data_IF_000807237647
#
_entry.id   IF_000807237647
#
_cell.length_a   1.000
_cell.length_b   1.000
_cell.length_c   1.000
_cell.angle_alpha   90.00
_cell.angle_beta   90.00
_cell.angle_gamma   90.00
#
_symmetry.space_group_name_H-M   'P 1'
#
loop_
_entity.id
_entity.type
_entity.pdbx_description
1 polymer ?
#
# COMPACT_ATOMS: atom_id res chain seq x y z
N UNK A 1 -51.66 163.92 79.58
CA UNK A 1 -50.57 163.73 78.75
C UNK A 1 -49.50 162.84 78.74
N UNK A 2 -49.92 161.77 78.77
CA UNK A 2 -48.71 160.53 78.36
C UNK A 2 -49.27 160.23 77.25
N UNK A 3 -50.92 159.90 76.62
CA UNK A 3 -51.20 159.50 75.66
C UNK A 3 -50.38 160.26 74.08
N UNK A 4 -50.11 161.17 73.71
CA UNK A 4 -50.08 162.04 72.68
C UNK A 4 -48.57 161.82 72.58
N UNK A 5 -47.47 161.60 73.60
CA UNK A 5 -46.16 161.20 73.77
C UNK A 5 -46.13 159.19 73.27
N UNK A 6 -46.62 158.64 73.50
CA UNK A 6 -46.85 157.37 73.41
C UNK A 6 -47.10 157.32 71.90
N UNK A 7 -48.21 158.34 71.26
CA UNK A 7 -48.87 157.88 69.68
C UNK A 7 -47.64 158.63 68.73
N UNK A 8 -46.95 159.05 69.32
CA UNK A 8 -45.55 159.83 68.77
C UNK A 8 -44.39 159.34 68.60
N UNK A 9 -43.98 158.23 69.30
CA UNK A 9 -43.30 157.47 69.95
C UNK A 9 -43.71 156.06 69.22
N UNK A 10 -44.48 156.02 69.13
CA UNK A 10 -45.34 154.67 68.26
C UNK A 10 -45.25 154.56 66.81
N UNK A 11 -45.61 156.07 66.43
CA UNK A 11 -45.59 156.40 64.70
C UNK A 11 -43.96 156.76 64.30
N UNK A 12 -43.22 157.08 65.23
CA UNK A 12 -41.33 157.25 65.12
C UNK A 12 -41.01 155.48 65.00
N UNK A 13 -41.76 154.25 65.90
CA UNK A 13 -41.42 153.11 65.74
C UNK A 13 -41.66 152.60 64.49
N UNK A 14 -42.60 152.78 64.15
CA UNK A 14 -43.48 152.40 62.89
C UNK A 14 -42.50 152.70 61.72
N UNK A 15 -42.23 154.32 61.23
CA UNK A 15 -41.43 154.76 60.50
C UNK A 15 -39.76 154.23 60.77
N UNK A 16 -39.32 154.18 61.33
CA UNK A 16 -37.93 153.51 61.59
C UNK A 16 -37.77 152.16 61.02
N UNK A 17 -39.06 151.09 61.50
CA UNK A 17 -39.23 149.69 61.57
C UNK A 17 -39.26 149.89 59.96
N UNK A 18 -40.49 150.24 59.11
CA UNK A 18 -40.65 150.77 57.92
C UNK A 18 -39.52 150.72 56.85
N UNK A 19 -38.78 151.98 57.75
CA UNK A 19 -37.20 152.25 56.95
C UNK A 19 -36.37 151.24 56.68
N UNK A 20 -36.19 150.30 57.73
CA UNK A 20 -35.48 149.29 58.00
C UNK A 20 -36.18 148.20 56.80
N UNK A 21 -37.26 147.83 56.76
CA UNK A 21 -37.71 147.02 55.86
C UNK A 21 -37.95 147.40 54.52
N UNK A 22 -37.81 148.65 54.50
CA UNK A 22 -37.92 149.24 52.91
C UNK A 22 -36.11 149.15 52.15
N UNK A 23 -35.09 149.17 53.44
CA UNK A 23 -33.60 149.25 52.95
C UNK A 23 -33.42 147.67 53.04
N UNK A 24 -33.70 146.80 53.42
CA UNK A 24 -33.93 145.24 53.50
C UNK A 24 -34.39 144.89 52.20
N UNK A 25 -35.64 145.25 51.60
CA UNK A 25 -36.08 144.82 50.49
C UNK A 25 -35.30 145.42 49.37
N UNK A 26 -34.74 146.68 49.23
CA UNK A 26 -33.73 147.57 48.03
C UNK A 26 -32.55 146.76 48.21
N UNK A 27 -31.64 146.09 49.13
CA UNK A 27 -31.30 145.67 49.46
C UNK A 27 -31.16 143.98 48.68
N UNK A 28 -32.37 143.44 48.57
CA UNK A 28 -32.64 141.94 48.11
C UNK A 28 -33.12 142.44 46.89
N UNK A 29 -33.86 143.56 45.80
CA UNK A 29 -34.00 144.08 44.94
C UNK A 29 -32.46 144.71 44.12
N UNK A 30 -31.49 144.83 44.67
CA UNK A 30 -30.08 145.06 44.25
C UNK A 30 -29.58 144.00 44.00
N UNK A 31 -29.55 142.82 45.38
CA UNK A 31 -28.56 141.75 44.87
C UNK A 31 -29.46 140.69 43.60
N UNK A 32 -30.59 141.15 44.06
CA UNK A 32 -31.65 140.03 42.55
C UNK A 32 -31.24 140.73 41.36
N UNK A 33 -30.84 141.87 41.20
CA UNK A 33 -30.50 142.63 39.72
C UNK A 33 -29.24 142.07 39.48
N UNK A 34 -28.27 142.07 40.35
CA UNK A 34 -26.90 141.74 40.66
C UNK A 34 -26.89 140.34 39.54
N UNK A 35 -27.40 139.39 40.48
CA UNK A 35 -27.69 137.72 40.24
C UNK A 35 -28.01 138.21 38.92
N UNK A 36 -28.93 138.70 38.08
CA UNK A 36 -29.47 138.56 37.05
C UNK A 36 -29.06 139.58 35.96
N UNK A 37 -28.28 139.78 36.39
CA UNK A 37 -26.63 140.71 35.47
C UNK A 37 -25.84 139.62 34.77
N UNK A 38 -25.43 139.20 35.94
CA UNK A 38 -24.69 137.69 36.23
C UNK A 38 -24.88 136.66 34.97
N UNK A 39 -26.09 136.34 35.02
CA UNK A 39 -26.83 135.10 34.08
C UNK A 39 -26.95 135.72 32.93
N UNK A 40 -27.17 136.59 32.49
CA UNK A 40 -27.54 137.21 31.29
C UNK A 40 -26.44 137.57 30.16
N UNK A 41 -24.80 138.26 31.39
CA UNK A 41 -23.72 138.33 30.98
C UNK A 41 -23.75 136.86 30.77
N UNK A 42 -23.55 135.88 31.58
CA UNK A 42 -23.05 134.84 31.16
C UNK A 42 -23.39 133.55 29.74
N UNK A 43 -24.97 134.05 29.80
CA UNK A 43 -25.97 133.57 28.54
C UNK A 43 -25.43 134.16 27.09
N UNK A 44 -25.11 135.48 27.42
CA UNK A 44 -24.57 136.19 26.43
C UNK A 44 -23.37 135.67 26.01
N UNK A 45 -22.19 135.42 26.59
CA UNK A 45 -20.93 135.44 26.45
C UNK A 45 -21.17 133.31 26.05
N UNK A 46 -22.07 132.91 26.42
CA UNK A 46 -22.27 131.55 25.91
C UNK A 46 -22.88 131.34 24.63
N UNK A 47 -23.63 132.42 23.80
CA UNK A 47 -23.96 132.56 22.59
C UNK A 47 -23.37 133.36 21.63
N UNK A 48 -22.43 134.48 21.85
CA UNK A 48 -21.49 134.84 21.06
C UNK A 48 -19.92 134.13 20.85
N UNK A 49 -19.97 133.57 21.90
CA UNK A 49 -18.37 132.44 21.63
C UNK A 49 -18.78 131.06 20.58
N UNK A 50 -20.05 130.88 20.93
CA UNK A 50 -20.82 129.17 20.27
C UNK A 50 -21.62 129.69 19.46
N UNK A 51 -21.51 130.84 18.91
CA UNK A 51 -22.19 131.16 17.76
C UNK A 51 -23.89 130.88 17.83
N UNK A 52 -24.61 130.99 18.74
CA UNK A 52 -26.11 130.35 18.89
C UNK A 52 -26.93 131.29 18.53
N UNK A 53 -26.85 132.07 17.92
CA UNK A 53 -27.62 133.19 17.79
C UNK A 53 -27.99 134.07 18.15
N UNK A 54 -28.73 135.19 17.95
CA UNK A 54 -28.91 136.82 18.53
C UNK A 54 -29.12 136.75 19.78
N UNK A 55 -29.19 137.35 21.01
CA UNK A 55 -29.55 137.75 22.02
C UNK A 55 -30.26 138.92 22.36
N UNK A 56 -31.26 138.94 23.13
CA UNK A 56 -31.93 140.49 23.17
C UNK A 56 -30.94 141.02 23.88
N UNK A 57 -31.59 142.21 24.48
CA UNK A 57 -31.04 143.40 25.25
C UNK A 57 -31.40 143.18 26.59
N UNK A 58 -30.45 143.06 27.77
CA UNK A 58 -30.50 143.35 28.72
C UNK A 58 -31.27 144.31 29.73
N UNK A 59 -32.06 143.68 30.74
CA UNK A 59 -31.98 142.78 31.23
C UNK A 59 -32.92 141.28 30.93
N UNK A 60 -33.04 140.63 30.76
CA UNK A 60 -33.62 139.11 30.02
C UNK A 60 -35.15 139.11 31.38
N UNK A 61 -36.01 138.81 30.76
CA UNK A 61 -37.41 138.26 31.31
C UNK A 61 -36.60 136.65 31.91
N UNK A 62 -36.97 135.83 32.90
CA UNK A 62 -36.73 134.27 33.33
C UNK A 62 -37.63 133.97 32.29
N UNK A 63 -38.38 134.28 31.54
CA UNK A 63 -38.89 132.93 30.17
C UNK A 63 -38.10 133.27 29.19
N UNK A 64 -37.14 134.11 28.95
CA UNK A 64 -36.46 134.25 27.83
C UNK A 64 -34.68 133.78 28.32
N UNK A 65 -34.40 134.21 29.51
CA UNK A 65 -33.25 133.83 29.89
C UNK A 65 -33.39 131.64 30.28
N UNK A 66 -34.53 131.60 30.63
CA UNK A 66 -34.93 130.06 30.45
C UNK A 66 -34.78 129.29 29.03
N UNK A 67 -35.56 130.11 27.73
CA UNK A 67 -35.49 129.45 26.90
C UNK A 67 -34.26 129.79 25.86
N UNK A 68 -33.40 130.75 26.47
CA UNK A 68 -32.05 130.78 25.87
C UNK A 68 -31.16 129.27 26.37
N UNK A 69 -31.39 129.45 27.72
CA UNK A 69 -30.58 128.09 28.76
C UNK A 69 -31.10 126.67 28.29
N UNK A 70 -32.22 126.56 27.44
CA UNK A 70 -32.76 125.43 27.47
C UNK A 70 -32.49 125.22 25.80
N UNK A 71 -32.14 126.33 25.21
CA UNK A 71 -31.69 125.78 23.65
C UNK A 71 -30.25 126.03 23.47
N UNK A 72 -29.28 126.19 24.97
CA UNK A 72 -27.95 125.89 24.94
C UNK A 72 -28.23 124.59 25.04
N UNK A 73 -28.81 124.33 26.14
CA UNK A 73 -28.96 123.03 26.65
C UNK A 73 -28.75 121.55 25.93
N UNK A 74 -29.92 122.31 24.89
CA UNK A 74 -30.22 121.01 23.78
C UNK A 74 -29.26 121.06 22.71
N UNK A 75 -28.04 122.16 22.04
CA UNK A 75 -27.33 122.53 21.40
C UNK A 75 -26.55 121.76 21.88
N UNK A 76 -25.92 121.16 23.45
CA UNK A 76 -25.26 120.68 24.07
C UNK A 76 -25.23 119.35 23.66
N UNK A 77 -26.24 118.67 23.77
CA UNK A 77 -27.25 117.39 24.08
C UNK A 77 -26.94 116.97 22.66
N UNK A 78 -27.40 117.34 21.45
CA UNK A 78 -26.77 117.19 20.08
C UNK A 78 -25.49 116.94 19.94
N UNK A 79 -24.48 117.91 20.30
CA UNK A 79 -23.43 118.01 20.29
C UNK A 79 -22.33 116.45 20.91
N UNK A 80 -23.00 116.07 21.83
CA UNK A 80 -22.92 115.18 22.88
C UNK A 80 -23.11 113.95 21.91
N UNK A 81 -24.61 113.70 21.45
CA UNK A 81 -24.70 112.74 20.69
C UNK A 81 -24.23 112.45 19.35
N UNK A 82 -24.05 113.58 18.96
CA UNK A 82 -23.00 113.26 17.45
C UNK A 82 -21.87 113.25 18.12
N UNK A 83 -20.66 113.42 19.02
CA UNK A 83 -19.67 112.99 19.40
C UNK A 83 -19.77 111.45 19.81
N UNK A 84 -20.09 111.02 20.50
CA UNK A 84 -21.15 109.55 20.79
C UNK A 84 -21.11 108.81 19.35
N UNK A 85 -21.78 109.25 18.39
CA UNK A 85 -22.27 108.33 17.40
C UNK A 85 -20.73 108.09 16.60
N UNK A 86 -20.21 109.80 16.51
CA UNK A 86 -18.47 109.77 15.51
C UNK A 86 -17.81 108.62 16.58
N UNK A 87 -17.76 108.19 17.66
CA UNK A 87 -17.06 107.33 18.41
C UNK A 87 -17.19 106.34 18.26
N UNK A 88 -18.34 105.32 17.95
CA UNK A 88 -18.90 104.18 17.76
C UNK A 88 -18.48 104.20 15.99
N UNK A 89 -18.71 105.14 15.12
CA UNK A 89 -18.39 104.94 14.28
C UNK A 89 -16.60 104.66 13.94
N UNK A 90 -15.92 105.32 14.39
CA UNK A 90 -14.70 105.70 14.64
C UNK A 90 -14.15 103.87 14.83
N UNK A 91 -14.72 103.54 16.36
CA UNK A 91 -14.59 102.29 16.62
C UNK A 91 -14.83 101.24 15.88
N UNK A 92 -15.90 100.76 15.42
CA UNK A 92 -16.39 100.04 14.15
C UNK A 92 -15.31 100.21 12.87
N UNK A 93 -14.84 100.86 12.30
CA UNK A 93 -14.55 101.39 11.53
C UNK A 93 -12.54 100.69 11.54
N UNK A 94 -11.97 101.24 12.62
CA UNK A 94 -10.97 101.11 13.17
C UNK A 94 -10.60 99.14 13.55
N UNK A 95 -11.97 98.57 14.33
CA UNK A 95 -11.94 96.94 13.80
C UNK A 95 -11.43 96.50 12.75
N UNK A 96 -13.04 97.06 11.83
CA UNK A 96 -12.65 96.54 10.74
C UNK A 96 -11.73 96.20 9.77
N UNK A 97 -11.08 97.89 9.75
CA UNK A 97 -9.44 97.73 9.18
C UNK A 97 -8.52 96.99 10.18
N UNK A 98 -8.66 96.53 11.11
CA UNK A 98 -7.27 96.16 11.89
C UNK A 98 -7.21 94.57 11.46
N UNK A 99 -8.81 94.08 11.50
CA UNK A 99 -9.31 92.70 11.10
C UNK A 99 -9.09 92.52 9.89
N UNK A 100 -8.95 93.49 8.86
CA UNK A 100 -8.52 93.62 7.14
C UNK A 100 -7.13 93.45 7.39
N UNK A 101 -6.01 94.06 8.01
CA UNK A 101 -5.20 93.97 8.71
C UNK A 101 -4.30 92.73 8.59
N UNK A 102 -4.84 92.31 9.88
CA UNK A 102 -4.87 90.97 10.34
C UNK A 102 -4.37 90.17 9.50
N UNK A 103 -5.41 89.47 8.79
CA UNK A 103 -6.40 88.96 7.46
C UNK A 103 -5.10 89.20 6.19
N UNK A 104 -4.66 89.81 6.11
CA UNK A 104 -3.74 90.45 4.91
C UNK A 104 -2.23 90.03 5.31
N UNK A 105 -1.86 90.31 6.69
CA UNK A 105 -0.41 89.91 7.24
C UNK A 105 -0.73 88.20 7.72
N UNK A 106 -1.57 87.62 7.88
CA UNK A 106 -1.42 86.32 8.18
C UNK A 106 -0.93 85.68 6.71
N UNK A 107 -1.96 86.40 5.74
CA UNK A 107 -1.80 85.31 3.90
C UNK A 107 -0.19 86.03 3.64
N UNK A 108 0.15 87.03 4.22
CA UNK A 108 1.45 87.73 3.84
C UNK A 108 2.53 86.41 4.38
N UNK A 109 2.58 86.45 5.68
CA UNK A 109 3.46 85.70 6.26
C UNK A 109 3.28 83.62 4.94
N UNK A 110 2.12 83.65 5.57
CA UNK A 110 2.27 82.63 4.53
C UNK A 110 2.41 81.94 3.24
N UNK A 111 2.43 83.29 2.85
CA UNK A 111 3.15 83.07 1.38
C UNK A 111 4.20 83.69 1.29
N UNK A 112 5.25 84.23 1.75
CA UNK A 112 6.20 84.28 1.94
C UNK A 112 6.77 83.21 2.47
N UNK A 113 6.40 82.18 3.59
CA UNK A 113 6.88 80.87 4.24
C UNK A 113 7.20 79.79 2.81
N UNK A 114 5.90 80.07 2.25
CA UNK A 114 5.76 79.30 1.19
C UNK A 114 6.94 79.77 -0.45
N UNK A 115 7.47 80.92 -0.04
CA UNK A 115 8.55 81.57 -0.86
C UNK A 115 9.86 80.91 -0.82
N UNK A 116 10.28 81.28 0.58
CA UNK A 116 11.12 80.54 1.36
C UNK A 116 11.61 78.62 1.21
N UNK A 117 10.25 78.26 1.19
CA UNK A 117 10.66 76.50 1.17
C UNK A 117 10.65 76.32 -0.27
N UNK A 118 10.28 77.22 -1.65
CA UNK A 118 10.34 76.57 -2.64
C UNK A 118 11.82 77.25 -3.22
N UNK A 119 12.66 78.26 -2.46
CA UNK A 119 13.64 78.59 -2.63
C UNK A 119 14.91 78.23 -1.75
N UNK A 120 14.66 77.45 -1.18
CA UNK A 120 15.22 76.22 -0.04
C UNK A 120 15.25 74.45 -1.28
N UNK A 121 14.14 74.48 -1.88
CA UNK A 121 13.68 73.24 -2.56
C UNK A 121 14.86 73.52 -3.90
N UNK A 122 14.92 74.69 -4.12
CA UNK A 122 15.30 74.67 -5.72
C UNK A 122 16.86 74.62 -5.67
N UNK A 123 17.50 75.06 -4.36
CA UNK A 123 18.79 74.83 -4.15
C UNK A 123 19.11 73.34 -3.96
N UNK A 124 18.16 72.97 -3.18
CA UNK A 124 18.55 71.19 -3.16
C UNK A 124 18.45 70.04 -4.68
N UNK A 125 17.34 70.70 -5.67
CA UNK A 125 17.62 70.03 -6.70
C UNK A 125 18.52 70.85 -7.38
N UNK A 126 19.37 72.00 -7.49
CA UNK A 126 20.29 72.44 -8.40
C UNK A 126 21.43 71.77 -7.57
N UNK A 127 21.78 71.33 -6.83
CA UNK A 127 22.95 70.81 -5.98
C UNK A 127 22.84 69.24 -6.53
N UNK A 128 21.68 68.09 -6.77
CA UNK A 128 21.64 67.56 -7.14
C UNK A 128 22.00 67.38 -8.93
N UNK A 129 21.69 68.05 -9.61
CA UNK A 129 21.81 68.26 -10.56
C UNK A 129 23.46 68.53 -11.08
N UNK A 130 23.99 69.89 -10.27
CA UNK A 130 25.70 69.51 -10.21
C UNK A 130 26.31 68.31 -9.73
N UNK A 131 25.71 67.33 -9.18
CA UNK A 131 26.41 65.77 -8.37
C UNK A 131 26.17 64.86 -10.14
N UNK A 132 25.10 64.63 -10.33
CA UNK A 132 24.57 64.25 -11.26
C UNK A 132 25.84 64.54 -12.69
N UNK A 133 26.12 65.68 -13.04
CA UNK A 133 26.55 66.22 -14.13
C UNK A 133 28.20 65.95 -13.51
N UNK A 134 28.63 65.69 -12.36
CA UNK A 134 29.98 65.13 -12.22
C UNK A 134 30.22 63.80 -12.17
N UNK A 135 29.17 62.87 -11.87
CA UNK A 135 29.01 61.27 -12.32
C UNK A 135 28.93 61.35 -13.66
N UNK A 136 28.29 61.99 -14.46
CA UNK A 136 28.32 61.89 -15.47
C UNK A 136 30.04 62.05 -16.11
N UNK A 137 30.40 62.94 -16.04
CA UNK A 137 31.70 63.83 -16.87
C UNK A 137 32.61 62.84 -15.79
N UNK A 138 32.47 62.59 -14.57
CA UNK A 138 33.83 61.26 -14.16
C UNK A 138 33.36 59.56 -14.97
N UNK A 139 32.36 58.96 -15.61
CA UNK A 139 32.25 57.90 -16.47
C UNK A 139 32.20 58.53 -17.62
N UNK A 140 32.42 59.22 -18.48
CA UNK A 140 33.10 60.04 -19.74
C UNK A 140 34.36 59.97 -19.43
N UNK A 141 34.92 60.24 -18.92
CA UNK A 141 36.70 60.51 -19.14
C UNK A 141 37.14 58.89 -18.77
N UNK A 142 36.19 57.89 -17.32
CA UNK A 142 36.58 56.64 -17.73
C UNK A 142 36.39 55.62 -19.14
N UNK A 143 35.29 55.99 -19.52
CA UNK A 143 35.17 55.61 -20.78
C UNK A 143 36.12 55.69 -22.17
N UNK A 144 36.74 57.21 -21.87
CA UNK A 144 37.99 58.01 -22.88
C UNK A 144 39.54 57.07 -22.45
N UNK A 145 39.04 56.34 -21.33
CA UNK A 145 40.40 55.42 -21.32
C UNK A 145 40.62 54.26 -21.87
N UNK A 146 39.15 53.74 -22.24
CA UNK A 146 39.22 52.48 -23.20
C UNK A 146 38.99 53.15 -24.93
N UNK A 147 39.59 52.32 -25.68
CA UNK A 147 39.99 52.19 -26.97
C UNK A 147 38.82 51.48 -27.16
N UNK A 148 37.62 51.43 -27.12
CA UNK A 148 36.76 51.00 -28.01
C UNK A 148 36.81 50.59 -29.10
N UNK A 149 37.15 51.00 -29.78
CA UNK A 149 37.81 50.62 -31.15
C UNK A 149 38.51 49.44 -31.37
N UNK A 150 40.03 49.95 -30.70
CA UNK A 150 40.65 48.54 -30.66
C UNK A 150 39.27 47.17 -29.52
N UNK A 151 38.82 47.47 -28.77
CA UNK A 151 37.77 46.18 -28.20
C UNK A 151 36.73 45.42 -29.54
N UNK A 152 36.36 46.71 -30.08
CA UNK A 152 35.34 45.82 -31.20
C UNK A 152 36.25 45.34 -32.48
N UNK A 153 37.13 45.64 -32.62
CA UNK A 153 37.92 44.97 -33.82
C UNK A 153 38.06 44.06 -33.28
N UNK A 154 38.68 43.39 -31.87
CA UNK A 154 39.14 42.81 -31.31
C UNK A 154 37.94 41.61 -31.21
N UNK A 155 36.88 41.86 -31.13
CA UNK A 155 35.72 40.80 -31.41
C UNK A 155 35.27 40.81 -32.21
N UNK A 156 35.43 41.59 -33.19
CA UNK A 156 35.36 40.80 -34.88
C UNK A 156 36.18 40.29 -35.29
N UNK A 157 37.55 40.13 -35.16
CA UNK A 157 38.18 39.15 -35.34
C UNK A 157 38.12 38.08 -34.74
N UNK A 158 37.78 37.89 -33.36
CA UNK A 158 37.44 36.70 -32.38
C UNK A 158 36.22 35.81 -33.31
N UNK A 159 35.63 36.44 -33.74
CA UNK A 159 34.26 36.40 -33.86
C UNK A 159 34.52 35.46 -35.47
N UNK A 160 35.40 35.71 -36.39
CA UNK A 160 35.67 35.13 -37.67
C UNK A 160 36.28 34.14 -37.00
N UNK A 161 37.46 34.18 -36.41
CA UNK A 161 38.02 32.78 -35.94
C UNK A 161 37.04 31.55 -35.53
N UNK A 162 36.69 32.20 -34.35
CA UNK A 162 35.64 31.18 -34.06
C UNK A 162 35.10 30.19 -35.16
N UNK A 163 34.19 31.16 -35.98
CA UNK A 163 33.53 30.36 -36.98
C UNK A 163 34.30 29.72 -38.29
N UNK A 164 35.60 30.67 -38.28
CA UNK A 164 36.37 29.30 -39.27
C UNK A 164 37.03 28.16 -37.91
N UNK A 165 37.24 28.08 -37.07
CA UNK A 165 37.38 26.80 -36.16
C UNK A 165 35.92 26.47 -36.34
N UNK A 166 34.91 26.54 -36.18
CA UNK A 166 33.71 25.82 -36.40
C UNK A 166 33.49 24.91 -37.81
N UNK A 167 33.22 25.97 -38.90
CA UNK A 167 33.70 25.16 -39.69
C UNK A 167 34.76 24.13 -40.15
N UNK A 168 35.95 24.57 -40.00
CA UNK A 168 36.94 23.23 -39.99
C UNK A 168 37.08 22.24 -38.82
N UNK A 169 36.23 21.99 -38.25
CA UNK A 169 35.83 21.13 -37.13
C UNK A 169 34.57 20.29 -37.71
N UNK A 170 33.80 21.20 -38.16
CA UNK A 170 32.49 20.24 -38.89
C UNK A 170 33.13 19.81 -40.08
N UNK A 171 33.88 19.98 -40.53
CA UNK A 171 34.37 19.31 -42.20
C UNK A 171 35.03 18.46 -41.97
N UNK A 172 35.70 17.99 -40.74
CA UNK A 172 36.12 16.73 -40.64
C UNK A 172 35.64 15.75 -39.97
N UNK A 173 34.25 15.53 -39.94
CA UNK A 173 33.32 14.47 -39.40
C UNK A 173 33.92 13.02 -38.53
N UNK A 174 34.19 14.24 -37.64
CA UNK A 174 35.12 12.88 -36.22
C UNK A 174 33.48 12.62 -35.65
N UNK A 175 32.60 12.50 -35.74
CA UNK A 175 31.66 11.62 -35.66
C UNK A 175 31.51 10.37 -36.37
N UNK A 176 31.39 10.73 -37.61
CA UNK A 176 31.54 9.66 -39.01
C UNK A 176 32.90 8.64 -38.73
N UNK A 177 34.29 9.24 -38.58
CA UNK A 177 35.49 8.36 -37.55
C UNK A 177 35.52 8.02 -36.79
N UNK A 178 34.64 8.31 -35.70
CA UNK A 178 34.83 7.43 -34.51
C UNK A 178 33.62 6.13 -34.49
N UNK A 179 32.56 6.51 -35.44
CA UNK A 179 31.43 5.44 -35.90
C UNK A 179 32.05 4.21 -36.38
N UNK A 180 32.92 4.90 -36.97
CA UNK A 180 33.24 4.01 -38.32
C UNK A 180 35.36 2.95 -37.25
N UNK A 181 35.66 3.42 -36.52
CA UNK A 181 36.78 2.91 -35.43
C UNK A 181 35.88 1.88 -34.53
N UNK A 182 34.35 2.35 -33.92
CA UNK A 182 34.23 1.57 -33.05
C UNK A 182 33.49 0.57 -33.64
N UNK A 183 33.19 0.65 -35.15
CA UNK A 183 32.56 -0.35 -35.55
C UNK A 183 33.75 -1.72 -36.07
N UNK A 184 34.87 -0.84 -36.26
CA UNK A 184 36.33 -1.71 -36.71
C UNK A 184 36.68 -2.80 -35.51
N UNK A 185 36.44 -1.85 -34.26
CA UNK A 185 36.81 -2.72 -32.90
C UNK A 185 35.56 -3.48 -32.58
N UNK A 186 34.76 -3.40 -32.79
CA UNK A 186 33.35 -4.52 -32.78
C UNK A 186 33.95 -5.69 -33.66
N UNK A 187 34.19 -5.93 -34.46
CA UNK A 187 34.35 -6.48 -35.83
C UNK A 187 36.19 -7.66 -35.24
N UNK A 188 36.53 -6.51 -34.94
CA UNK A 188 37.63 -7.15 -34.08
C UNK A 188 37.71 -8.34 -32.84
N UNK A 189 36.97 -8.00 -31.98
CA UNK A 189 36.26 -8.50 -30.99
C UNK A 189 35.86 -9.98 -30.84
N UNK A 190 35.01 -9.60 -31.73
CA UNK A 190 33.89 -11.18 -32.61
C UNK A 190 35.21 -11.87 -32.98
N UNK A 191 35.89 -11.20 -33.95
CA UNK A 191 36.95 -12.30 -33.97
C UNK A 191 37.44 -12.98 -33.28
N UNK A 192 37.98 -12.02 -32.45
CA UNK A 192 38.92 -12.23 -31.28
C UNK A 192 38.47 -13.54 -30.60
N UNK A 193 37.06 -13.25 -30.18
CA UNK A 193 36.20 -14.58 -29.80
C UNK A 193 36.03 -15.47 -30.42
N UNK A 194 35.80 -15.53 -32.16
CA UNK A 194 36.05 -16.93 -32.78
C UNK A 194 37.06 -17.70 -32.41
N UNK A 195 38.33 -16.83 -33.11
CA UNK A 195 39.84 -17.44 -32.37
C UNK A 195 40.03 -18.07 -31.23
N UNK A 196 39.36 -17.53 -29.62
CA UNK A 196 39.84 -18.52 -28.49
C UNK A 196 38.51 -19.19 -28.60
N UNK A 197 37.23 -19.52 -29.03
CA UNK A 197 36.65 -20.65 -28.97
C UNK A 197 37.06 -21.80 -29.95
N UNK A 198 37.85 -21.43 -31.46
CA UNK A 198 38.48 -22.67 -32.05
C UNK A 198 39.93 -23.16 -31.61
N UNK A 199 40.81 -21.94 -30.35
CA UNK A 199 41.83 -22.68 -30.03
C UNK A 199 41.36 -23.52 -29.08
N UNK A 200 40.61 -23.40 -28.14
CA UNK A 200 39.83 -24.05 -26.96
C UNK A 200 39.19 -25.21 -27.30
N UNK A 201 38.46 -25.28 -28.75
CA UNK A 201 38.26 -26.68 -29.51
C UNK A 201 39.78 -27.27 -30.01
N UNK A 202 40.11 -26.55 -30.01
CA UNK A 202 41.89 -27.60 -30.44
C UNK A 202 42.42 -27.95 -29.38
N UNK A 203 42.43 -27.38 -28.38
CA UNK A 203 42.51 -27.82 -27.04
C UNK A 203 42.12 -29.47 -26.53
N UNK A 204 40.64 -29.40 -26.53
CA UNK A 204 39.95 -30.50 -26.47
C UNK A 204 40.13 -31.36 -28.13
N UNK A 205 40.19 -31.31 -28.52
CA UNK A 205 40.91 -32.14 -29.64
C UNK A 205 42.42 -32.38 -29.78
N UNK A 206 43.16 -32.42 -29.02
CA UNK A 206 44.87 -32.58 -28.72
C UNK A 206 44.45 -33.50 -27.38
N UNK A 207 43.39 -33.37 -26.71
CA UNK A 207 43.48 -33.97 -25.14
C UNK A 207 43.20 -35.52 -25.78
N UNK A 208 41.57 -35.42 -26.41
CA UNK A 208 41.02 -36.48 -26.98
C UNK A 208 42.46 -37.31 -27.90
N UNK A 209 42.88 -36.73 -28.60
CA UNK A 209 43.72 -38.09 -29.16
C UNK A 209 44.82 -38.44 -28.42
N UNK A 210 45.28 -37.64 -26.92
CA UNK A 210 46.16 -38.23 -26.55
C UNK A 210 45.44 -39.03 -25.44
N UNK A 211 44.07 -39.25 -25.03
CA UNK A 211 43.16 -40.41 -24.89
C UNK A 211 43.32 -41.46 -25.53
N UNK A 212 43.05 -41.39 -26.90
CA UNK A 212 42.72 -42.11 -27.79
C UNK A 212 44.36 -42.80 -27.90
N UNK A 213 45.62 -42.19 -28.14
CA UNK A 213 46.79 -43.24 -28.04
C UNK A 213 46.95 -43.98 -26.61
N UNK A 214 46.43 -43.45 -25.64
CA UNK A 214 46.81 -44.52 -24.53
C UNK A 214 45.54 -45.38 -25.03
N UNK A 215 44.14 -45.60 -24.96
CA UNK A 215 43.88 -46.56 -25.93
C UNK A 215 44.20 -47.42 -26.85
N UNK A 216 44.80 -47.45 -27.69
CA UNK A 216 45.83 -47.68 -28.51
C UNK A 216 46.81 -47.84 -28.19
N UNK A 217 47.48 -47.69 -26.82
CA UNK A 217 48.92 -48.41 -26.61
C UNK A 217 47.99 -49.58 -25.63
N UNK A 218 46.88 -49.54 -25.09
CA UNK A 218 46.21 -50.21 -23.65
C UNK A 218 45.67 -51.40 -24.68
N UNK A 219 45.15 -51.60 -25.44
CA UNK A 219 44.75 -52.60 -26.81
C UNK A 219 45.94 -52.73 -27.25
N UNK A 220 47.04 -52.46 -27.73
CA UNK A 220 48.66 -53.14 -28.55
C UNK A 220 48.90 -53.93 -27.24
N UNK A 221 48.62 -53.90 -26.04
CA UNK A 221 49.46 -54.49 -25.02
C UNK A 221 48.26 -55.75 -24.27
N UNK A 222 46.99 -55.28 -25.03
CA UNK A 222 46.12 -56.65 -25.11
C UNK A 222 46.22 -57.47 -26.04
N UNK A 223 46.49 -57.42 -27.33
CA UNK A 223 46.63 -58.37 -28.15
C UNK A 223 48.35 -58.60 -27.80
N UNK A 224 49.52 -58.12 -27.86
CA UNK A 224 50.17 -59.12 -27.01
C UNK A 224 50.12 -60.29 -26.46
N UNK A 225 49.43 -59.48 -25.13
CA UNK A 225 48.82 -60.98 -24.34
C UNK A 225 47.77 -61.82 -24.71
N UNK A 226 47.13 -61.44 -25.18
CA UNK A 226 46.41 -62.51 -26.45
C UNK A 226 47.09 -63.69 -27.27
N UNK A 227 48.08 -63.20 -27.93
CA UNK A 227 49.16 -63.78 -28.93
C UNK A 227 50.33 -64.40 -27.92
N UNK A 228 50.58 -63.95 -26.95
CA UNK A 228 51.06 -64.92 -25.96
C UNK A 228 50.39 -66.30 -25.18
N UNK A 229 49.38 -65.98 -25.11
CA UNK A 229 48.38 -67.03 -24.61
C UNK A 229 48.07 -67.96 -25.89
N UNK A 230 48.00 -67.22 -27.01
CA UNK A 230 47.88 -67.99 -27.55
C UNK A 230 48.89 -69.23 -28.12
N UNK A 231 50.19 -68.20 -28.67
CA UNK A 231 51.29 -68.89 -28.13
C UNK A 231 51.35 -69.84 -27.67
N UNK A 232 51.37 -69.93 -26.31
CA UNK A 232 51.60 -70.93 -25.30
C UNK A 232 50.94 -72.22 -25.35
N UNK A 233 49.32 -71.94 -25.55
CA UNK A 233 48.65 -72.89 -26.17
C UNK A 233 48.28 -73.73 -27.19
N UNK A 234 48.94 -73.03 -28.66
CA UNK A 234 48.60 -73.24 -30.09
C UNK A 234 48.45 -74.80 -29.91
N UNK A 235 49.71 -75.82 -29.26
CA UNK A 235 49.80 -76.71 -29.54
C UNK A 235 48.86 -77.87 -29.02
N UNK A 236 48.46 -77.24 -27.93
CA UNK A 236 46.91 -77.92 -27.03
C UNK A 236 45.92 -77.28 -28.09
N UNK A 237 45.76 -76.57 -28.50
CA UNK A 237 44.28 -75.97 -29.48
C UNK A 237 45.10 -76.82 -30.76
N UNK A 238 45.63 -77.18 -31.23
CA UNK A 238 46.19 -78.44 -32.18
C UNK A 238 45.63 -80.08 -31.82
N UNK A 239 46.13 -79.94 -30.33
CA UNK A 239 45.61 -81.67 -30.28
C UNK A 239 43.91 -81.70 -30.24
N UNK A 240 43.44 -80.28 -29.78
CA UNK A 240 41.86 -80.47 -30.12
C UNK A 240 41.23 -80.71 -31.08
N UNK A 241 41.59 -79.36 -31.66
CA UNK A 241 41.28 -79.37 -33.06
C UNK A 241 41.75 -80.31 -34.62
N UNK A 242 41.91 -81.51 -34.06
CA UNK A 242 42.45 -82.82 -35.12
C UNK A 242 43.95 -81.92 -35.78
N UNK A 243 45.10 -81.36 -35.61
CA UNK A 243 46.18 -81.03 -36.36
C UNK A 243 45.64 -79.70 -36.94
N UNK A 244 44.61 -78.77 -36.69
CA UNK A 244 44.07 -77.57 -37.26
C UNK A 244 44.77 -76.80 -36.31
N UNK A 245 45.61 -75.62 -36.99
CA UNK A 245 45.70 -74.15 -35.87
C UNK A 245 44.63 -73.05 -36.50
N UNK A 246 43.46 -72.65 -35.65
CA UNK A 246 42.85 -71.66 -35.75
C UNK A 246 43.33 -70.05 -35.49
N UNK A 247 42.61 -69.30 -36.57
CA UNK A 247 43.56 -67.99 -36.62
C UNK A 247 43.11 -67.50 -34.66
N UNK A 248 43.58 -66.27 -34.69
CA UNK A 248 43.74 -66.08 -33.12
C UNK A 248 42.28 -65.60 -33.03
N UNK A 249 41.33 -65.02 -33.27
CA UNK A 249 40.21 -63.97 -33.02
C UNK A 249 39.22 -65.03 -33.32
N UNK A 250 39.29 -66.40 -33.39
CA UNK A 250 38.57 -67.00 -33.89
C UNK A 250 38.65 -68.41 -33.15
N UNK A 251 39.96 -68.63 -32.48
CA UNK A 251 40.16 -69.55 -31.59
C UNK A 251 38.75 -70.10 -29.97
N UNK A 252 38.30 -68.98 -30.02
CA UNK A 252 37.09 -68.86 -29.09
C UNK A 252 36.14 -69.74 -29.30
N UNK A 253 35.59 -69.36 -30.81
CA UNK A 253 34.66 -70.13 -31.77
C UNK A 253 34.99 -70.78 -31.82
N UNK A 254 36.00 -71.71 -32.08
CA UNK A 254 36.07 -72.98 -32.99
C UNK A 254 36.61 -73.86 -32.04
N UNK A 255 36.89 -73.22 -30.98
CA UNK A 255 37.13 -74.27 -29.57
C UNK A 255 35.96 -74.90 -28.91
N UNK A 256 34.68 -73.56 -28.96
CA UNK A 256 33.37 -73.80 -28.05
C UNK A 256 32.66 -75.18 -29.51
N UNK A 257 33.04 -74.63 -31.11
CA UNK A 257 32.54 -75.39 -31.91
C UNK A 257 32.82 -77.14 -31.21
N UNK A 258 34.45 -77.38 -31.30
CA UNK A 258 34.86 -78.48 -30.95
C UNK A 258 34.52 -79.19 -30.24
N UNK A 259 34.39 -78.89 -28.94
CA UNK A 259 33.56 -79.10 -27.44
C UNK A 259 31.62 -79.12 -27.56
N UNK A 260 31.49 -78.46 -28.50
CA UNK A 260 29.81 -78.67 -28.79
C UNK A 260 29.87 -79.97 -28.84
N UNK A 261 30.36 -80.74 -29.62
CA UNK A 261 30.11 -82.15 -30.13
C UNK A 261 30.01 -82.92 -28.21
N UNK A 262 31.46 -83.12 -28.02
CA UNK A 262 31.36 -83.91 -26.69
C UNK A 262 30.65 -83.35 -25.51
N UNK A 263 30.21 -82.13 -25.43
CA UNK A 263 28.85 -81.34 -24.39
C UNK A 263 27.92 -82.06 -25.32
N UNK A 264 27.66 -81.66 -26.20
CA UNK A 264 25.86 -82.60 -26.50
C UNK A 264 26.22 -83.98 -26.10
N UNK A 265 27.18 -84.95 -26.11
CA UNK A 265 27.21 -86.63 -26.04
C UNK A 265 27.40 -86.55 -24.40
N UNK A 266 28.18 -85.56 -23.71
CA UNK A 266 27.98 -85.29 -22.39
C UNK A 266 26.32 -85.33 -22.09
N UNK A 267 25.72 -84.39 -22.23
CA UNK A 267 24.30 -83.64 -21.93
C UNK A 267 23.72 -85.02 -22.03
N UNK A 268 23.49 -85.77 -23.18
CA UNK A 268 22.55 -86.90 -23.61
C UNK A 268 23.24 -88.23 -22.36
N UNK A 269 24.41 -88.55 -22.45
CA UNK A 269 24.73 -89.41 -21.14
C UNK A 269 24.48 -89.35 -20.10
N UNK A 270 24.19 -87.80 -19.63
CA UNK A 270 23.83 -87.49 -18.24
C UNK A 270 22.15 -87.81 -18.15
N UNK A 271 21.42 -87.17 -19.14
CA UNK A 271 19.97 -87.45 -19.56
C UNK A 271 19.04 -88.88 -19.28
N UNK A 272 20.64 -89.66 -19.78
CA UNK A 272 20.62 -91.10 -19.97
C UNK A 272 20.40 -91.82 -18.72
N UNK A 273 21.39 -91.54 -18.22
CA UNK A 273 22.03 -91.68 -16.95
C UNK A 273 20.75 -91.91 -15.87
N UNK A 274 20.15 -90.01 -15.83
CA UNK A 274 19.12 -89.99 -15.14
C UNK A 274 17.79 -90.62 -15.37
N UNK A 275 17.36 -90.51 -16.65
CA UNK A 275 16.50 -91.64 -16.63
C UNK A 275 16.88 -93.61 -16.60
N UNK A 276 17.68 -93.53 -16.43
CA UNK A 276 18.16 -94.81 -15.72
C UNK A 276 18.16 -95.15 -14.50
N UNK A 277 18.55 -93.96 -13.83
CA UNK A 277 18.46 -93.82 -12.26
C UNK A 277 16.53 -93.94 -11.85
N UNK A 278 16.10 -93.32 -12.98
CA UNK A 278 14.29 -93.56 -12.35
C UNK A 278 13.90 -94.95 -13.12
N UNK A 279 14.14 -95.14 -13.89
CA UNK A 279 14.03 -96.82 -14.04
C UNK A 279 14.32 -97.22 -12.77
N UNK A 280 15.33 -97.03 -12.21
CA UNK A 280 16.24 -98.52 -10.98
C UNK A 280 15.16 -97.75 -9.61
N UNK A 281 14.98 -97.15 -9.61
CA UNK A 281 13.59 -96.46 -8.40
C UNK A 281 12.39 -97.03 -8.34
N UNK A 282 11.79 -97.15 -9.47
CA UNK A 282 10.57 -97.31 -10.06
C UNK A 282 11.03 -99.28 -10.06
N UNK A 283 11.67 -100.15 -9.94
CA UNK A 283 11.97 -101.33 -10.42
C UNK A 283 12.62 -101.63 -8.44
N UNK A 284 13.04 -100.76 -8.06
CA UNK A 284 12.97 -101.16 -6.57
C UNK A 284 11.85 -101.13 -5.85
N UNK A 285 11.09 -99.65 -5.80
CA UNK A 285 9.47 -99.69 -5.48
C UNK A 285 8.77 -101.31 -5.38
N UNK A 286 9.13 -101.33 -7.50
CA UNK A 286 8.39 -102.85 -7.54
C UNK A 286 8.26 -103.66 -6.26
N UNK A 287 9.61 -103.73 -6.12
CA UNK A 287 10.40 -105.32 -5.54
C UNK A 287 10.17 -105.37 -4.14
N UNK A 288 10.07 -103.61 -3.47
CA UNK A 288 9.32 -103.62 -2.39
C UNK A 288 7.67 -103.94 -2.01
N UNK A 289 6.87 -103.38 -2.81
CA UNK A 289 5.90 -103.51 -2.76
C UNK A 289 5.77 -105.24 -3.10
N UNK A 290 6.07 -105.99 -4.13
CA UNK A 290 6.12 -107.46 -4.51
C UNK A 290 6.59 -108.04 -2.78
N UNK A 291 7.78 -107.57 -2.07
CA UNK A 291 8.21 -108.10 -1.26
C UNK A 291 7.27 -107.55 -0.25
N UNK A 292 6.35 -106.75 0.42
CA UNK A 292 5.43 -106.71 0.83
C UNK A 292 4.14 -107.68 0.56
N UNK A 293 3.78 -107.76 -0.49
CA UNK A 293 2.55 -108.41 -0.80
C UNK A 293 3.07 -110.05 -0.80
N UNK A 294 4.07 -110.56 -0.98
CA UNK A 294 4.48 -111.56 -0.03
C UNK A 294 4.68 -111.93 1.18
N UNK A 295 4.83 -110.68 1.97
CA UNK A 295 4.96 -111.13 3.35
C UNK A 295 3.71 -110.88 4.08
N UNK A 296 2.51 -110.34 3.32
CA UNK A 296 1.09 -110.66 3.54
C UNK A 296 0.82 -111.80 3.47
N UNK A 297 0.75 -112.44 1.99
CA UNK A 297 0.53 -114.02 1.87
C UNK A 297 1.14 -114.49 2.55
N UNK A 298 1.85 -114.78 2.95
CA UNK A 298 2.55 -115.19 3.84
C UNK A 298 2.35 -115.22 5.61
N UNK A 299 1.77 -114.46 5.45
CA UNK A 299 0.68 -114.30 7.18
C UNK A 299 -0.91 -114.97 6.70
N UNK A 300 -1.22 -114.56 5.20
CA UNK A 300 -2.58 -115.50 5.50
C UNK A 300 -2.48 -116.69 5.45
N UNK A 301 -1.29 -117.56 5.21
CA UNK A 301 -1.07 -118.66 4.51
C UNK A 301 -1.14 -119.37 6.25
N UNK A 302 0.09 -118.70 7.12
CA UNK A 302 0.23 -119.33 8.41
C UNK A 302 -1.28 -119.07 9.12
N UNK A 303 -2.03 -118.21 8.71
CA UNK A 303 -3.36 -118.00 9.17
C UNK A 303 -4.68 -119.29 9.01
N UNK A 304 -4.31 -119.11 7.74
CA UNK A 304 -4.58 -120.78 7.08
C UNK A 304 -4.61 -121.23 7.69
N UNK A 305 -3.17 -122.38 7.71
CA UNK A 305 -2.52 -123.23 8.33
C UNK A 305 -2.81 -123.41 9.92
N UNK A 306 -3.30 -122.36 10.79
CA UNK A 306 -3.80 -121.95 11.99
C UNK A 306 -5.25 -122.49 12.54
N UNK A 307 -5.78 -122.11 11.21
CA UNK A 307 -7.06 -122.04 11.83
C UNK A 307 -8.00 -123.65 11.04
N UNK A 308 -6.89 -124.19 9.89
CA UNK A 308 -7.27 -125.32 9.59
C UNK A 308 -6.56 -126.47 10.65
N UNK A 309 -5.79 -126.40 11.58
CA UNK A 309 -4.74 -126.93 12.41
C UNK A 309 -5.92 -127.01 13.63
N UNK A 310 -7.14 -125.86 13.77
CA UNK A 310 -7.56 -125.32 14.63
C UNK A 310 -9.16 -126.30 14.42
N UNK A 311 -9.69 -126.10 13.04
CA UNK A 311 -10.70 -126.85 13.13
C UNK A 311 -10.54 -128.35 12.82
N UNK A 312 -9.30 -128.84 11.72
CA UNK A 312 -9.14 -130.64 12.64
C UNK A 312 -8.99 -130.53 14.29
N UNK A 313 -8.49 -129.98 14.98
CA UNK A 313 -8.89 -130.46 16.38
C UNK A 313 -10.18 -129.91 16.70
N UNK A 314 -10.73 -129.27 16.04
CA UNK A 314 -12.53 -129.10 16.38
C UNK A 314 -13.36 -130.65 15.59
N UNK A 315 -12.91 -131.40 14.45
CA UNK A 315 -13.44 -131.91 14.10
C UNK A 315 -13.61 -133.14 14.84
N UNK A 316 -12.04 -133.57 14.83
CA UNK A 316 -11.04 -134.85 15.95
C UNK A 316 -12.01 -134.42 17.48
N UNK A 317 -13.16 -133.50 17.84
CA UNK A 317 -13.34 -133.71 19.16
C UNK A 317 -15.43 -134.34 19.08
N UNK A 318 -16.13 -134.32 17.89
CA UNK A 318 -17.21 -134.21 17.11
C UNK A 318 -18.13 -135.68 16.55
N UNK A 319 -18.64 -136.33 17.29
CA UNK A 319 -18.93 -137.48 16.47
C UNK A 319 -20.35 -137.14 17.10
N UNK A 320 -21.07 -136.66 15.64
CA UNK A 320 -22.68 -136.46 15.53
C UNK A 320 -23.28 -137.01 14.06
N UNK A 321 -24.42 -137.85 13.86
CA UNK A 321 -24.92 -138.24 12.79
C UNK A 321 -25.83 -137.15 12.09
N UNK A 322 -26.03 -138.13 10.42
CA UNK A 322 -26.50 -137.17 9.51
C UNK A 322 -27.17 -136.54 9.03
N UNK A 323 -28.60 -136.84 10.01
CA UNK A 323 -29.78 -136.94 9.57
C UNK A 323 -30.72 -135.50 10.14
N UNK A 324 -29.56 -134.51 10.94
CA UNK A 324 -29.68 -133.84 11.81
C UNK A 324 -29.80 -132.47 10.90
N UNK A 325 -28.87 -132.24 9.64
CA UNK A 325 -28.69 -130.97 8.87
C UNK A 325 -29.75 -130.39 7.71
N UNK A 326 -30.79 -130.89 7.34
CA UNK A 326 -32.03 -129.76 6.80
C UNK A 326 -32.66 -129.18 7.92
N UNK A 327 -32.48 -129.08 9.25
CA UNK A 327 -33.71 -127.90 10.23
C UNK A 327 -32.69 -127.02 10.31
N UNK A 328 -31.59 -126.86 10.02
CA UNK A 328 -30.82 -125.74 10.59
C UNK A 328 -30.65 -124.77 9.12
N UNK A 329 -30.86 -125.53 8.05
CA UNK A 329 -30.23 -124.99 6.99
C UNK A 329 -32.24 -123.57 6.41
N UNK A 330 -32.82 -124.36 6.95
CA UNK A 330 -34.27 -123.47 6.81
C UNK A 330 -34.52 -121.95 7.83
N UNK A 331 -34.30 -121.91 8.71
CA UNK A 331 -34.18 -121.38 10.05
C UNK A 331 -33.26 -119.96 9.71
N UNK A 332 -32.28 -120.30 8.73
CA UNK A 332 -31.39 -119.17 8.47
C UNK A 332 -31.73 -118.14 7.08
N UNK A 333 -33.02 -119.07 6.50
CA UNK A 333 -33.05 -118.70 5.12
C UNK A 333 -34.41 -117.23 5.30
N UNK A 334 -35.34 -117.38 6.46
CA UNK A 334 -36.44 -116.79 6.80
C UNK A 334 -36.15 -115.20 7.05
N UNK A 335 -34.53 -115.32 7.89
CA UNK A 335 -34.34 -113.75 8.42
C UNK A 335 -33.95 -113.15 7.79
N UNK A 336 -32.91 -113.12 6.30
CA UNK A 336 -32.82 -112.30 5.51
C UNK A 336 -34.12 -111.54 4.52
N UNK A 337 -35.16 -112.18 4.88
CA UNK A 337 -36.19 -111.31 3.48
C UNK A 337 -36.89 -110.32 4.13
N UNK A 338 -37.10 -110.39 5.56
CA UNK A 338 -37.70 -109.35 6.30
C UNK A 338 -36.28 -108.29 6.95
N UNK A 339 -35.16 -108.41 6.15
CA UNK A 339 -34.30 -107.14 6.26
C UNK A 339 -34.54 -106.44 4.87
N UNK A 340 -34.64 -106.99 3.87
CA UNK A 340 -34.97 -105.90 2.48
C UNK A 340 -35.82 -105.51 2.33
N UNK A 341 -37.13 -105.31 2.84
CA UNK A 341 -38.54 -104.70 3.10
C UNK A 341 -38.21 -103.38 3.25
N UNK A 342 -37.34 -103.19 4.66
CA UNK A 342 -37.48 -102.11 5.39
C UNK A 342 -36.69 -100.69 4.99
N UNK A 343 -35.35 -101.39 3.96
CA UNK A 343 -34.73 -100.57 3.32
C UNK A 343 -35.41 -99.84 2.41
N UNK A 344 -36.49 -100.22 1.31
CA UNK A 344 -36.95 -99.75 0.53
C UNK A 344 -37.81 -98.32 1.26
N UNK A 345 -38.52 -98.82 1.87
CA UNK A 345 -39.53 -97.54 2.45
C UNK A 345 -38.45 -96.45 2.93
N UNK A 346 -37.52 -96.07 3.55
CA UNK A 346 -36.46 -95.45 3.60
C UNK A 346 -35.76 -94.53 2.69
N UNK A 347 -35.77 -95.00 1.63
CA UNK A 347 -35.52 -94.08 0.41
C UNK A 347 -36.36 -93.66 -0.38
N UNK A 348 -37.34 -93.83 -0.19
CA UNK A 348 -38.22 -93.19 -1.14
C UNK A 348 -38.87 -91.58 -0.19
N UNK A 349 -38.49 -91.64 1.01
CA UNK A 349 -39.12 -90.41 2.23
C UNK A 349 -38.11 -89.63 2.30
N UNK A 350 -36.80 -89.73 1.34
CA UNK A 350 -35.48 -88.97 1.73
C UNK A 350 -35.51 -88.10 0.32
N UNK A 351 -36.22 -88.39 -0.37
CA UNK A 351 -36.63 -88.20 -1.99
C UNK A 351 -37.49 -86.77 -1.95
N UNK A 352 -38.38 -87.01 -0.93
CA UNK A 352 -39.21 -86.21 -1.15
C UNK A 352 -39.25 -85.33 -0.39
N UNK A 353 -38.70 -85.08 0.73
CA UNK A 353 -38.32 -83.64 1.59
C UNK A 353 -36.78 -83.23 0.65
N UNK A 354 -35.75 -83.51 0.32
CA UNK A 354 -34.31 -83.43 0.24
C UNK A 354 -34.43 -81.54 -0.30
N UNK A 355 -35.60 -81.87 -1.28
CA UNK A 355 -35.46 -80.03 -2.44
C UNK A 355 -36.05 -79.18 -1.62
N UNK A 356 -37.07 -79.47 -0.28
CA UNK A 356 -37.34 -77.91 0.27
C UNK A 356 -35.98 -77.44 1.27
N UNK A 357 -35.62 -78.37 2.16
CA UNK A 357 -33.99 -78.17 2.42
C UNK A 357 -33.14 -77.48 1.83
N UNK A 358 -32.99 -77.49 0.57
CA UNK A 358 -31.72 -77.32 -0.17
C UNK A 358 -32.70 -75.54 -1.07
N UNK A 359 -34.09 -75.47 -0.59
CA UNK A 359 -33.92 -74.37 -1.22
C UNK A 359 -34.25 -72.90 -0.14
N UNK A 360 -34.80 -73.55 1.35
CA UNK A 360 -34.48 -73.06 2.29
C UNK A 360 -32.57 -72.28 2.41
N UNK A 361 -31.94 -73.22 2.31
CA UNK A 361 -30.93 -72.90 2.25
C UNK A 361 -29.94 -72.33 1.61
N UNK A 362 -30.09 -72.17 0.19
CA UNK A 362 -29.99 -71.55 -0.61
C UNK A 362 -30.25 -69.86 -0.92
N UNK A 363 -31.44 -69.62 -0.72
CA UNK A 363 -32.04 -68.68 -1.12
C UNK A 363 -32.62 -67.58 0.39
N UNK A 364 -32.29 -68.41 1.67
CA UNK A 364 -32.87 -67.92 2.86
C UNK A 364 -34.31 -67.35 3.12
N UNK A 365 -35.00 -68.21 2.24
CA UNK A 365 -36.49 -67.93 2.44
C UNK A 365 -37.41 -69.61 2.33
N UNK A 366 -38.67 -69.26 2.77
CA UNK A 366 -39.58 -70.12 2.52
C UNK A 366 -39.77 -70.99 1.44
N UNK A 367 -39.66 -72.15 1.02
CA UNK A 367 -39.87 -72.29 -0.46
C UNK A 367 -41.09 -72.60 -0.78
N UNK A 368 -42.38 -72.36 0.15
CA UNK A 368 -43.94 -71.93 -0.06
C UNK A 368 -44.47 -70.89 -0.16
N UNK A 369 -43.35 -69.91 0.90
CA UNK A 369 -44.71 -68.85 0.34
C UNK A 369 -43.64 -67.83 0.19
N UNK A 370 -42.85 -67.79 -0.27
CA UNK A 370 -40.98 -67.12 -0.40
C UNK A 370 -40.67 -65.92 0.19
N UNK A 371 -41.21 -65.75 1.54
CA UNK A 371 -41.02 -64.94 2.55
C UNK A 371 -39.53 -64.70 2.92
N UNK A 372 -38.82 -64.06 3.23
CA UNK A 372 -37.12 -64.00 3.82
C UNK A 372 -37.70 -64.72 4.87
N UNK A 373 -36.51 -65.65 5.69
CA UNK A 373 -36.43 -65.98 7.03
C UNK A 373 -36.10 -65.17 7.64
N UNK A 374 -36.44 -64.64 9.01
CA UNK A 374 -35.33 -63.93 9.72
C UNK A 374 -33.89 -64.90 10.06
N UNK A 375 -32.94 -64.56 10.72
CA UNK A 375 -31.88 -65.27 11.40
C UNK A 375 -31.87 -66.41 11.91
N UNK A 376 -33.09 -67.16 13.07
CA UNK A 376 -33.34 -67.99 13.91
C UNK A 376 -34.04 -69.49 13.15
N UNK A 377 -35.39 -68.53 12.19
CA UNK A 377 -36.04 -69.58 11.75
C UNK A 377 -35.85 -70.57 10.41
N UNK A 378 -34.51 -70.18 9.90
CA UNK A 378 -34.08 -71.14 8.74
C UNK A 378 -33.91 -72.51 9.25
N UNK A 379 -33.02 -72.27 10.59
CA UNK A 379 -32.49 -73.91 10.92
C UNK A 379 -33.20 -74.78 11.49
N UNK A 380 -34.34 -73.61 11.79
CA UNK A 380 -35.73 -74.27 12.53
C UNK A 380 -36.20 -75.18 11.52
N UNK A 381 -36.74 -74.53 10.45
CA UNK A 381 -37.02 -75.61 8.99
C UNK A 381 -36.67 -76.56 8.73
N UNK A 382 -35.32 -76.37 8.73
CA UNK A 382 -34.36 -77.47 8.25
C UNK A 382 -34.27 -78.44 8.96
N UNK A 383 -34.49 -78.15 10.61
CA UNK A 383 -34.45 -79.15 11.49
C UNK A 383 -35.52 -79.76 11.78
N UNK A 384 -36.88 -79.19 11.00
CA UNK A 384 -37.98 -80.02 11.25
C UNK A 384 -38.38 -80.82 9.75
N UNK A 385 -37.43 -80.29 8.59
CA UNK A 385 -37.69 -81.56 7.53
C UNK A 385 -36.67 -82.20 7.43
N UNK A 386 -35.58 -82.40 8.20
CA UNK A 386 -34.21 -83.51 8.58
C UNK A 386 -35.06 -84.30 9.37
N UNK A 387 -35.97 -84.19 10.20
CA UNK A 387 -36.72 -85.11 11.63
C UNK A 387 -37.75 -85.83 10.69
N UNK A 388 -38.29 -85.59 10.12
CA UNK A 388 -39.61 -86.30 9.04
C UNK A 388 -38.49 -87.37 8.44
N UNK A 389 -37.35 -87.18 7.90
CA UNK A 389 -36.60 -88.43 7.13
C UNK A 389 -36.39 -89.36 8.30
N UNK A 390 -35.76 -88.94 9.43
CA UNK A 390 -35.23 -89.77 10.53
C UNK A 390 -36.34 -90.65 11.14
N UNK A 391 -37.30 -90.06 11.65
CA UNK A 391 -38.33 -90.24 12.73
C UNK A 391 -38.58 -91.75 12.25
N UNK A 392 -38.40 -92.73 11.20
CA UNK A 392 -39.11 -94.22 11.13
C UNK A 392 -38.15 -95.11 10.57
N UNK A 393 -36.86 -94.71 10.69
CA UNK A 393 -35.88 -95.99 10.77
C UNK A 393 -35.25 -96.64 11.94
N UNK A 394 -35.90 -96.05 13.40
CA UNK A 394 -35.43 -96.40 14.44
C UNK A 394 -36.61 -97.19 14.94
N UNK A 395 -37.72 -97.64 14.61
CA UNK A 395 -39.10 -98.40 15.04
C UNK A 395 -38.80 -100.00 14.92
N UNK A 396 -37.81 -100.63 14.29
CA UNK A 396 -38.29 -102.20 13.69
C UNK A 396 -36.86 -102.78 14.12
N UNK A 397 -35.86 -102.52 14.81
CA UNK A 397 -34.44 -103.25 15.59
C UNK A 397 -34.26 -104.06 16.45
N UNK A 398 -35.39 -103.74 17.40
CA UNK A 398 -35.86 -104.59 18.68
C UNK A 398 -37.03 -105.30 18.80
N UNK A 399 -36.82 -106.67 18.51
CA UNK A 399 -37.50 -107.88 18.72
C UNK A 399 -36.75 -109.34 17.55
#
# INVERSE_FOLDING_TARGET
MNDEYAKSSLLSETINDSTREIGKLQAEADAHMSVKHERDSAIRTIFNKHNLGPVPDAPFTNDIAMNLTNRTKARLSNLEDDLQEKKKTNETQLEFLWGRYLKVNARYSEVDGQIQSKKESKIGVLRRIKDKENERDAAETELSRHNLARIDERERHLQIEVERKTIALGERDYDLIISQKRSEIYTLDHKIKTLHREKDNIATDADDRVKLELKKDELEKCKKKLKKIYDEHKDKFRSVLKGRLPHEKDVKKEITQAFGSVDSEYNDLNSKSQEAEQQLKLAQMKIDAAKSHLSKLQKVLDAKRKHLNSKLQSIAKVSVDINAYPKILKDAMDERDKQTNNFSYAKGMRQMYEPFEKVARQHHKCPCCDRAFTPDEEDLFVKKVGNLVSIRVLHFSFD
#
